data_IF_397931823020
#
_entry.id   IF_397931823020
#
_cell.length_a   1.000
_cell.length_b   1.000
_cell.length_c   1.000
_cell.angle_alpha   90.00
_cell.angle_beta   90.00
_cell.angle_gamma   90.00
#
_symmetry.space_group_name_H-M   'P 1'
#
loop_
_entity.id
_entity.type
_entity.pdbx_description
1 polymer ?
#
# COMPACT_ATOMS: atom_id res chain seq x y z
N UNK A 1 16.25 -7.02 -0.28
CA UNK A 1 16.10 -6.18 0.66
C UNK A 1 14.48 -6.03 0.93
N UNK A 2 14.32 -5.62 2.07
CA UNK A 2 13.03 -5.76 2.33
C UNK A 2 12.53 -4.14 1.81
N UNK A 3 11.20 -4.33 1.64
CA UNK A 3 10.09 -3.28 1.27
C UNK A 3 9.13 -2.76 2.15
N UNK A 4 9.09 -1.28 2.24
CA UNK A 4 8.14 -0.43 3.44
C UNK A 4 7.60 -0.17 2.49
N UNK A 5 5.89 -0.60 2.60
CA UNK A 5 5.20 0.24 1.96
C UNK A 5 4.67 1.39 3.13
N UNK A 6 4.44 2.74 2.20
CA UNK A 6 3.22 3.62 2.98
C UNK A 6 2.29 4.17 1.86
N UNK A 7 1.34 4.60 2.60
CA UNK A 7 0.00 4.86 2.32
C UNK A 7 -0.15 6.23 3.08
N UNK A 8 -0.58 7.32 2.59
CA UNK A 8 -1.15 8.95 2.86
C UNK A 8 -2.82 8.34 2.46
N UNK A 9 -3.54 8.10 3.71
CA UNK A 9 -4.51 7.83 3.77
C UNK A 9 -5.65 9.33 4.64
N UNK A 10 -5.87 10.38 3.09
CA UNK A 10 -6.80 11.36 3.47
C UNK A 10 -8.05 11.50 4.15
N UNK A 11 -8.90 10.46 4.16
CA UNK A 11 -9.94 9.75 4.50
C UNK A 11 -9.94 9.61 6.23
N UNK A 12 -8.69 8.68 6.36
CA UNK A 12 -8.57 9.26 8.03
C UNK A 12 -8.10 9.91 8.67
N UNK A 13 -7.11 10.54 8.29
CA UNK A 13 -5.90 11.61 7.88
C UNK A 13 -4.90 11.33 8.90
N UNK A 14 -3.94 10.22 8.31
CA UNK A 14 -3.52 8.94 9.32
C UNK A 14 -2.46 8.99 7.74
N UNK A 15 -1.28 8.32 8.64
CA UNK A 15 0.23 8.05 7.52
C UNK A 15 0.30 6.37 8.17
N UNK A 16 -0.27 5.09 7.28
CA UNK A 16 -0.35 3.82 7.57
C UNK A 16 1.08 3.38 6.85
N UNK A 17 2.09 3.02 7.44
CA UNK A 17 3.35 2.23 7.67
C UNK A 17 3.35 1.00 7.35
N UNK A 18 3.37 -0.41 6.64
CA UNK A 18 3.77 -1.60 6.97
C UNK A 18 4.88 -1.45 7.29
N UNK A 19 4.84 -3.37 8.48
CA UNK A 19 6.21 -3.95 8.58
C UNK A 19 7.00 -4.25 7.63
N UNK A 20 8.43 -4.12 7.82
CA UNK A 20 9.36 -4.69 6.82
C UNK A 20 8.73 -5.80 5.46
N UNK A 21 8.88 -5.94 4.56
CA UNK A 21 7.87 -6.98 3.49
C UNK A 21 9.11 -7.80 3.44
N UNK A 22 9.74 -9.01 3.13
CA UNK A 22 10.72 -9.64 2.33
C UNK A 22 9.41 -9.86 1.10
N UNK A 23 10.38 -10.19 0.06
CA UNK A 23 9.58 -10.68 -1.31
C UNK A 23 9.74 -11.66 -1.53
N UNK A 24 8.86 -12.53 -1.75
CA UNK A 24 8.40 -14.01 -2.04
C UNK A 24 8.87 -14.71 -3.34
N UNK A 25 9.77 -13.68 -4.45
CA UNK A 25 10.29 -14.10 -5.48
C UNK A 25 9.24 -14.06 -6.25
N UNK A 26 7.97 -14.38 -5.96
CA UNK A 26 6.92 -14.20 -7.10
C UNK A 26 6.23 -12.98 -6.89
N UNK A 27 6.79 -12.48 -8.33
CA UNK A 27 5.88 -10.69 -8.82
C UNK A 27 4.52 -11.40 -8.65
N UNK A 28 3.89 -11.58 -8.96
CA UNK A 28 2.27 -11.83 -8.89
C UNK A 28 1.97 -12.29 -7.64
N UNK A 29 2.03 -12.47 -6.55
CA UNK A 29 2.31 -12.70 -5.62
C UNK A 29 2.62 -11.51 -4.53
N UNK A 30 3.43 -11.04 -4.43
CA UNK A 30 4.10 -10.21 -4.17
C UNK A 30 3.37 -8.63 -4.25
N UNK A 31 2.57 -8.90 -5.71
CA UNK A 31 1.87 -7.39 -6.13
C UNK A 31 0.51 -7.40 -5.47
N UNK A 32 0.06 -8.62 -5.58
CA UNK A 32 -1.51 -8.87 -4.68
C UNK A 32 -1.56 -8.46 -3.28
N UNK A 33 -0.32 -8.97 -2.72
CA UNK A 33 0.11 -8.32 -1.11
C UNK A 33 0.10 -7.32 -0.88
N UNK A 34 0.75 -6.60 -1.52
CA UNK A 34 1.24 -5.00 -2.04
C UNK A 34 -0.32 -4.10 -2.87
N UNK A 35 -1.01 -4.27 -3.15
CA UNK A 35 -2.05 -3.97 -3.72
C UNK A 35 -3.26 -3.82 -2.66
N UNK A 36 -3.05 -4.84 -1.85
CA UNK A 36 -3.87 -5.38 -0.88
C UNK A 36 -3.77 -4.64 0.35
N UNK A 37 -2.87 -3.62 0.48
CA UNK A 37 -2.21 -2.72 1.54
C UNK A 37 -2.73 -1.51 1.50
N UNK A 38 -3.00 -1.00 0.08
CA UNK A 38 -3.49 0.10 -0.07
C UNK A 38 -4.94 0.07 -0.56
N UNK A 39 -5.75 -1.06 -0.52
CA UNK A 39 -6.79 -1.24 -0.73
C UNK A 39 -8.00 -0.49 0.87
N UNK A 40 -8.58 0.06 0.46
CA UNK A 40 -9.53 1.42 1.40
C UNK A 40 -8.52 2.53 1.69
N UNK A 41 -7.18 3.04 1.05
CA UNK A 41 -7.01 4.07 1.27
C UNK A 41 -7.43 5.28 0.15
N UNK A 42 -7.73 6.35 0.93
CA UNK A 42 -8.26 7.47 0.23
C UNK A 42 -7.34 8.64 0.06
N UNK A 43 -6.71 8.90 -1.11
CA UNK A 43 -6.09 9.83 -1.69
C UNK A 43 -6.67 11.26 -1.47
N UNK A 44 -5.47 12.11 -1.64
CA UNK A 44 -5.86 13.96 -1.40
C UNK A 44 -6.67 13.65 -2.15
N UNK A 45 -6.77 13.55 -3.31
CA UNK A 45 -8.36 13.62 -4.13
C UNK A 45 -8.57 12.26 -4.63
N UNK A 46 -9.44 12.22 -4.32
CA UNK A 46 -10.18 10.90 -4.28
C UNK A 46 -10.55 10.65 -5.86
N UNK A 47 -10.78 11.32 -7.05
CA UNK A 47 -11.12 11.42 -8.43
C UNK A 47 -9.73 10.63 -9.39
N UNK A 48 -8.57 10.95 -8.28
CA UNK A 48 -7.47 10.12 -8.93
C UNK A 48 -6.73 9.21 -8.95
N UNK A 49 -7.45 8.22 -7.63
CA UNK A 49 -7.64 6.60 -7.30
C UNK A 49 -8.14 6.38 -8.72
N UNK A 50 -7.38 4.78 -8.31
CA UNK A 50 -7.56 3.70 -9.36
C UNK A 50 -9.28 2.91 -8.92
#
# INVERSE_FOLDING_TARGET
VPIVMVALDFGKKQVKISDPVWTSGDINADMETFMGFFQGVEGKIPEYGI
#
